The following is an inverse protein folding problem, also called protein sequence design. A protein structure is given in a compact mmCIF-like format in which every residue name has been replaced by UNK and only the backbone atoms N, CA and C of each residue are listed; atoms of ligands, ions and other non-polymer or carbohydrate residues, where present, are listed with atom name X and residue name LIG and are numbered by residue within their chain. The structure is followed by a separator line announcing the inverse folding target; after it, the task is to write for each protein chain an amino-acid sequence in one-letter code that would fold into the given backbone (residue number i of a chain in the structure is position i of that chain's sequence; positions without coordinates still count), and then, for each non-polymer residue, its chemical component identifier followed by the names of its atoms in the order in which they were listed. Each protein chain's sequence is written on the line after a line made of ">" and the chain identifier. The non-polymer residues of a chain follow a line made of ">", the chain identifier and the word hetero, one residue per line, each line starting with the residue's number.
data_IF_710474272389
#
_entry.id   IF_710474272389
#
_cell.length_a   1.000
_cell.length_b   1.000
_cell.length_c   1.000
_cell.angle_alpha   90.00
_cell.angle_beta   90.00
_cell.angle_gamma   90.00
#
_symmetry.space_group_name_H-M   'P 1'
#
loop_
_entity.id
_entity.type
_entity.pdbx_description
1 polymer ?
#
# COMPACT_ATOMS: atom_id res chain seq x y z
N UNK A 1 -28.16 42.34 -10.94
CA UNK A 1 -28.84 41.74 -10.42
C UNK A 1 -27.95 40.34 -10.57
N UNK A 2 -27.69 39.03 -9.59
CA UNK A 2 -27.03 38.53 -9.18
C UNK A 2 -25.87 37.58 -10.77
N UNK A 3 -24.86 38.25 -10.31
CA UNK A 3 -24.01 36.71 -10.99
C UNK A 3 -23.64 35.73 -10.12
N UNK A 4 -24.73 34.29 -10.55
CA UNK A 4 -24.79 33.11 -9.82
C UNK A 4 -23.16 32.77 -10.26
N UNK A 5 -22.59 32.97 -9.54
CA UNK A 5 -21.17 32.31 -9.59
C UNK A 5 -21.69 30.86 -8.94
N UNK A 6 -21.53 29.85 -10.05
CA UNK A 6 -21.43 28.18 -9.85
C UNK A 6 -20.34 27.84 -9.29
N UNK A 7 -19.81 27.88 -7.76
CA UNK A 7 -18.79 27.34 -7.42
C UNK A 7 -19.21 26.36 -6.34
N UNK A 8 -18.50 25.13 -7.06
CA UNK A 8 -18.23 23.92 -6.23
C UNK A 8 -19.16 23.04 -6.12
N UNK A 9 -19.05 21.81 -7.05
CA UNK A 9 -18.79 20.27 -6.43
C UNK A 9 -18.07 19.58 -7.17
N UNK A 10 -16.71 19.02 -6.71
CA UNK A 10 -16.41 17.61 -7.24
C UNK A 10 -15.15 17.31 -5.81
N UNK A 11 -15.52 18.13 -4.73
CA UNK A 11 -14.73 17.59 -3.90
C UNK A 11 -15.16 16.25 -2.91
N UNK A 12 -16.27 15.79 -3.20
CA UNK A 12 -17.01 14.53 -1.96
C UNK A 12 -16.78 13.05 -2.97
N UNK A 13 -15.81 12.82 -4.11
CA UNK A 13 -16.02 11.74 -4.69
C UNK A 13 -14.78 11.27 -3.84
N UNK A 14 -13.81 11.60 -3.21
CA UNK A 14 -12.57 11.19 -2.78
C UNK A 14 -12.76 10.21 -0.97
N UNK A 15 -13.18 10.97 -0.40
CA UNK A 15 -13.65 10.21 0.68
C UNK A 15 -13.56 8.77 1.40
N UNK A 16 -13.76 8.19 -0.32
CA UNK A 16 -13.98 6.70 0.34
C UNK A 16 -12.51 5.83 0.20
N UNK A 17 -11.68 6.61 -0.18
CA UNK A 17 -10.08 5.80 -0.46
C UNK A 17 -9.02 5.85 0.68
N UNK A 18 -9.65 6.65 1.70
CA UNK A 18 -8.69 6.65 2.61
C UNK A 18 -8.42 5.22 3.62
N UNK A 19 -7.16 4.36 3.99
CA UNK A 19 -7.72 3.20 4.80
C UNK A 19 -6.42 3.77 5.87
N UNK A 20 -6.57 3.49 7.21
CA UNK A 20 -5.53 3.56 8.09
C UNK A 20 -4.55 2.21 7.63
N UNK A 21 -2.91 1.90 7.69
CA UNK A 21 -2.63 1.16 7.48
C UNK A 21 -2.72 -0.39 8.71
N UNK A 22 -2.93 -1.11 8.28
CA UNK A 22 -2.19 -2.47 8.81
C UNK A 22 -0.79 -2.22 8.73
N UNK A 23 -0.01 -2.99 9.93
CA UNK A 23 1.06 -2.94 9.79
C UNK A 23 1.86 -4.73 10.51
N UNK A 24 2.07 -5.13 9.79
CA UNK A 24 2.80 -6.60 9.54
C UNK A 24 4.17 -6.76 8.58
N UNK A 25 5.18 -6.84 9.50
CA UNK A 25 6.67 -6.97 8.99
C UNK A 25 7.56 -8.27 9.51
N UNK A 26 7.75 -9.23 8.71
CA UNK A 26 8.43 -10.11 9.07
C UNK A 26 9.72 -10.37 8.29
N UNK A 27 10.14 -11.12 8.73
CA UNK A 27 12.19 -11.21 8.05
C UNK A 27 12.17 -13.01 7.68
N UNK A 28 12.90 -13.52 6.99
CA UNK A 28 13.48 -15.05 6.59
C UNK A 28 14.38 -14.87 5.84
N UNK A 29 15.49 -15.72 6.24
CA UNK A 29 16.91 -15.89 5.69
C UNK A 29 16.75 -17.31 4.71
N UNK A 30 17.25 -16.52 3.66
CA UNK A 30 17.06 -17.33 2.30
C UNK A 30 19.09 -17.56 2.02
N UNK A 31 18.81 -18.61 1.16
CA UNK A 31 20.01 -18.99 0.63
C UNK A 31 20.89 -17.56 0.28
N UNK A 32 20.04 -16.64 -0.79
CA UNK A 32 20.41 -15.53 -1.35
C UNK A 32 20.53 -14.26 -0.36
N UNK A 33 19.86 -14.42 0.94
CA UNK A 33 20.07 -13.61 1.83
C UNK A 33 19.18 -13.28 2.81
N UNK A 34 18.87 -12.41 2.98
CA UNK A 34 17.81 -11.84 4.12
C UNK A 34 16.52 -10.97 3.37
N UNK A 35 15.68 -11.68 3.81
CA UNK A 35 14.22 -11.61 2.36
C UNK A 35 12.98 -10.80 4.00
N UNK A 36 12.65 -10.03 3.93
CA UNK A 36 11.82 -8.60 4.63
C UNK A 36 9.98 -9.22 3.61
N UNK A 37 9.25 -9.39 4.38
CA UNK A 37 8.19 -9.08 3.98
C UNK A 37 7.30 -8.34 4.55
N UNK A 38 6.71 -7.25 3.82
CA UNK A 38 5.77 -6.36 4.00
C UNK A 38 4.41 -5.88 3.96
N UNK A 39 3.52 -5.66 4.33
CA UNK A 39 2.26 -5.72 4.17
C UNK A 39 1.21 -4.82 4.44
N UNK A 40 0.66 -4.19 3.70
CA UNK A 40 -0.23 -3.38 4.05
C UNK A 40 -1.18 -2.77 3.33
N UNK A 41 -3.02 -2.60 3.87
CA UNK A 41 -4.22 -2.53 3.41
C UNK A 41 -4.09 -1.26 2.24
N UNK A 42 -5.13 -1.15 1.38
CA UNK A 42 -6.04 -0.27 0.55
C UNK A 42 -7.20 -1.17 -0.05
N UNK A 43 -8.15 0.19 -0.11
CA UNK A 43 -9.31 -0.03 -1.15
C UNK A 43 -9.18 -0.22 -2.51
N UNK A 44 -10.27 -1.03 -3.16
CA UNK A 44 -10.63 -1.25 -4.62
C UNK A 44 -10.48 0.57 -5.52
N UNK A 45 -9.25 0.82 -5.21
CA UNK A 45 -9.32 2.60 -5.84
C UNK A 45 -7.91 2.90 -6.57
N UNK A 46 -7.86 3.37 -7.06
CA UNK A 46 -6.23 3.51 -8.01
C UNK A 46 -5.26 4.77 -6.31
N UNK A 47 -6.05 5.44 -6.40
CA UNK A 47 -5.16 6.49 -5.32
C UNK A 47 -5.23 5.66 -4.05
N UNK A 48 -5.73 4.84 -3.59
CA UNK A 48 -5.67 4.06 -2.05
C UNK A 48 -4.33 2.88 -2.72
N UNK A 49 -4.67 2.25 -3.93
CA UNK A 49 -3.19 1.87 -4.32
C UNK A 49 -1.76 2.26 -4.31
N UNK A 50 -2.17 3.41 -4.89
CA UNK A 50 -1.42 4.41 -5.20
C UNK A 50 0.22 4.69 -3.61
N UNK A 51 -0.90 4.94 -2.84
CA UNK A 51 -0.65 5.36 -1.24
C UNK A 51 0.23 4.14 -0.26
N UNK A 52 -0.49 2.98 -0.32
CA UNK A 52 -0.36 1.48 -0.64
C UNK A 52 1.34 1.28 -0.95
N UNK A 53 1.45 1.63 -2.45
CA UNK A 53 2.83 1.55 -3.08
C UNK A 53 3.87 2.41 -2.05
N UNK A 54 3.63 3.60 -1.82
CA UNK A 54 4.19 4.71 -1.45
C UNK A 54 4.71 4.54 0.02
N UNK A 55 3.94 4.00 0.88
CA UNK A 55 3.97 3.64 2.39
C UNK A 55 4.37 2.04 2.22
N UNK A 56 4.21 1.06 1.01
CA UNK A 56 5.76 0.04 1.64
C UNK A 56 6.70 0.43 0.92
N UNK A 57 7.25 1.34 0.54
CA UNK A 57 8.50 2.40 -0.59
C UNK A 57 9.24 2.82 1.01
N UNK A 58 8.52 3.41 2.11
CA UNK A 58 8.88 4.00 2.83
C UNK A 58 9.38 3.15 4.07
N UNK A 59 8.37 2.01 4.23
CA UNK A 59 9.17 0.95 5.03
C UNK A 59 10.28 0.23 4.58
N UNK A 60 10.49 -0.11 3.04
CA UNK A 60 11.41 -0.71 2.92
C UNK A 60 12.87 0.35 2.79
N UNK A 61 12.71 1.27 2.57
CA UNK A 61 13.94 2.42 2.87
C UNK A 61 14.26 2.45 4.20
N UNK A 62 13.11 2.52 5.30
CA UNK A 62 13.21 2.51 7.10
C UNK A 62 14.25 1.42 7.19
N UNK A 63 13.56 -0.29 6.41
CA UNK A 63 14.74 -1.33 6.75
C UNK A 63 15.93 -1.66 6.22
N UNK A 64 15.74 -1.26 4.96
CA UNK A 64 17.26 -1.01 4.47
C UNK A 64 18.26 -0.52 4.41
N UNK A 65 17.73 0.84 4.84
CA UNK A 65 18.42 2.11 5.21
C UNK A 65 19.69 2.66 3.62
N UNK A 66 19.87 2.12 3.00
CA UNK A 66 20.29 1.92 1.58
C UNK A 66 19.14 1.76 0.67
N UNK A 67 19.63 1.09 -0.99
CA UNK A 67 19.00 0.56 -1.38
C UNK A 67 17.89 -1.11 -1.37
N UNK A 68 16.90 -0.63 -1.94
CA UNK A 68 16.42 -2.76 -1.85
C UNK A 68 15.99 -2.72 -3.03
N UNK A 69 16.24 -4.33 -3.33
CA UNK A 69 15.37 -4.79 -4.60
C UNK A 69 13.91 -5.39 -3.80
N UNK A 70 12.78 -4.94 -4.96
CA UNK A 70 11.56 -5.52 -4.97
C UNK A 70 11.79 -6.77 -6.01
N UNK A 71 11.63 -7.74 -4.66
CA UNK A 71 11.27 -9.61 -5.47
C UNK A 71 10.34 -9.85 -5.78
N UNK A 72 9.07 -9.43 -4.71
CA UNK A 72 7.71 -10.01 -5.73
C UNK A 72 6.79 -8.79 -4.71
N UNK A 73 5.58 -8.49 -5.44
CA UNK A 73 4.41 -8.14 -5.10
C UNK A 73 3.47 -8.60 -5.23
N UNK A 74 2.22 -9.25 -4.81
CA UNK A 74 1.20 -9.70 -4.47
C UNK A 74 0.09 -8.86 -3.75
N UNK A 75 -1.01 -8.99 -4.38
CA UNK A 75 -2.02 -8.50 -3.98
C UNK A 75 -3.32 -9.76 -3.44
N UNK A 76 -2.83 -10.57 -2.37
CA UNK A 76 -3.41 -11.84 -2.16
C UNK A 76 -5.10 -11.74 -2.06
N UNK A 77 -5.66 -12.37 -2.54
CA UNK A 77 -7.13 -12.80 -2.40
C UNK A 77 -7.81 -12.70 -1.27
N UNK A 78 -8.39 -11.80 -0.51
CA UNK A 78 -8.54 -11.94 0.84
C UNK A 78 -10.38 -12.70 0.34
N UNK A 79 -10.71 -13.69 1.03
CA UNK A 79 -12.09 -13.82 0.75
C UNK A 79 -12.88 -13.45 2.04
N UNK A 80 -13.12 -12.34 2.02
CA UNK A 80 -14.44 -11.39 3.15
C UNK A 80 -15.89 -12.41 2.28
N UNK A 81 -16.81 -12.15 3.96
CA UNK A 81 -18.15 -12.65 3.40
C UNK A 81 -18.83 -11.37 2.05
N UNK A 82 -19.52 -12.17 1.09
CA UNK A 82 -20.46 -11.59 0.32
C UNK A 82 -20.98 -9.77 0.55
N UNK A 83 -21.37 -9.51 1.73
CA UNK A 83 -22.06 -8.59 2.73
C UNK A 83 -21.16 -7.46 3.18
N UNK A 84 -19.59 -7.70 2.69
CA UNK A 84 -18.62 -6.74 3.29
C UNK A 84 -18.65 -5.83 1.64
N UNK A 85 -18.99 -4.90 1.68
CA UNK A 85 -19.07 -3.79 0.30
C UNK A 85 -18.00 -2.78 0.57
N UNK A 86 -17.18 -2.87 1.51
CA UNK A 86 -15.44 -2.15 1.96
C UNK A 86 -14.81 -2.79 1.51
N UNK A 87 -14.69 -4.10 0.74
CA UNK A 87 -13.53 -4.78 0.55
C UNK A 87 -12.12 -4.47 0.80
N UNK A 88 -11.28 -4.55 1.85
CA UNK A 88 -9.64 -3.98 1.91
C UNK A 88 -9.24 -5.05 1.09
N UNK A 89 -8.21 -4.55 0.13
CA UNK A 89 -7.32 -5.53 -0.40
C UNK A 89 -5.76 -5.27 0.40
N UNK A 90 -5.31 -6.32 0.60
CA UNK A 90 -3.63 -6.50 0.94
C UNK A 90 -2.96 -6.66 -0.18
N UNK A 91 -1.55 -5.88 0.19
CA UNK A 91 -0.80 -5.48 -0.96
C UNK A 91 0.48 -5.78 -0.37
N UNK A 92 1.08 -7.04 -0.57
CA UNK A 92 2.41 -8.37 0.20
C UNK A 92 3.29 -7.55 -0.64
N UNK A 93 4.45 -6.92 -0.44
CA UNK A 93 5.70 -7.33 -0.86
C UNK A 93 6.83 -7.77 0.17
N UNK A 94 7.69 -8.65 -0.56
CA UNK A 94 8.73 -9.14 -0.51
C UNK A 94 10.11 -8.31 -0.85
N UNK A 95 10.92 -8.05 0.04
CA UNK A 95 11.80 -7.34 -0.75
C UNK A 95 13.20 -7.75 -0.08
N UNK A 96 14.47 -7.52 -1.06
CA UNK A 96 15.74 -7.72 -0.28
C UNK A 96 16.34 -6.24 -0.14
N UNK A 97 17.55 -6.01 1.04
CA UNK A 97 17.99 -4.74 0.79
C UNK A 97 19.28 -5.14 0.35
N UNK A 98 19.84 -4.29 -0.79
CA UNK A 98 21.07 -4.66 -1.27
C UNK A 98 22.10 -4.46 -0.11
N UNK A 99 23.30 -4.75 -0.53
CA UNK A 99 24.31 -4.78 0.25
C UNK A 99 25.37 -3.34 0.31
N UNK A 100 25.31 -2.79 1.28
CA UNK A 100 26.26 -1.56 1.16
C UNK A 100 27.86 -1.81 0.10
N UNK A 101 27.79 -1.43 -1.19
CA UNK A 101 29.10 -1.35 -1.18
C UNK A 101 29.77 -0.03 -1.02
#
# INVERSE_FOLDING_TARGET
>A
MKAVVTVLLVASLFAGCASTPEYEQTSKKLNDGMHYFIKTNYKPCQISRDWAIRTLTNRANKICKSQYILINEQTPVILQPIEAESATRELLWEIKCKDAT
#
